data_IF_173899873483
#
_entry.id   IF_173899873483
#
_cell.length_a   1.000
_cell.length_b   1.000
_cell.length_c   1.000
_cell.angle_alpha   90.00
_cell.angle_beta   90.00
_cell.angle_gamma   90.00
#
_symmetry.space_group_name_H-M   'P 1'
#
loop_
_entity.id
_entity.type
_entity.pdbx_description
1 polymer ?
#
# COMPACT_ATOMS: atom_id res chain seq x y z
N UNK A 1 -21.49 -15.97 30.21
CA UNK A 1 -19.88 -16.02 30.22
C UNK A 1 -19.39 -15.03 30.32
N UNK A 2 -18.13 -14.68 31.70
CA UNK A 2 -17.61 -13.93 32.27
C UNK A 2 -16.61 -13.33 31.22
N UNK A 3 -16.47 -12.41 31.08
CA UNK A 3 -15.71 -11.31 29.69
C UNK A 3 -14.51 -10.91 30.35
N UNK A 4 -13.33 -10.94 29.86
CA UNK A 4 -11.27 -10.87 30.11
C UNK A 4 -11.86 -9.17 29.85
N UNK A 5 -11.84 -8.46 30.10
CA UNK A 5 -11.73 -6.93 30.11
C UNK A 5 -10.14 -6.52 30.06
N UNK A 6 -9.74 -5.77 29.20
CA UNK A 6 -8.43 -4.63 29.08
C UNK A 6 -8.28 -3.32 29.54
N UNK A 7 -7.92 -2.73 30.26
CA UNK A 7 -8.61 -1.62 30.48
C UNK A 7 -7.52 -0.92 30.76
N UNK A 8 -7.45 0.58 30.61
CA UNK A 8 -5.85 1.32 30.77
C UNK A 8 -5.64 1.46 32.34
N UNK A 9 -4.47 1.25 33.10
CA UNK A 9 -3.95 1.31 34.18
C UNK A 9 -4.33 2.53 34.48
N UNK A 10 -3.96 3.75 34.18
CA UNK A 10 -4.18 5.06 34.54
C UNK A 10 -5.43 5.78 34.43
N UNK A 11 -6.63 5.43 33.96
CA UNK A 11 -7.67 5.98 33.55
C UNK A 11 -9.01 5.08 33.14
N UNK A 12 -8.48 3.70 33.97
CA UNK A 12 -10.08 2.95 33.82
C UNK A 12 -10.69 2.85 32.21
N UNK A 13 -10.19 2.97 31.36
CA UNK A 13 -10.79 3.37 30.13
C UNK A 13 -10.61 1.57 29.32
N UNK A 14 -11.85 0.86 28.97
CA UNK A 14 -11.63 -0.25 28.37
C UNK A 14 -11.57 -0.51 27.13
N UNK A 15 -10.55 -0.85 26.91
CA UNK A 15 -9.75 -0.85 25.24
C UNK A 15 -10.38 -1.69 24.62
N UNK A 16 -10.66 -3.04 25.20
CA UNK A 16 -10.84 -4.18 24.64
C UNK A 16 -11.27 -5.31 25.47
N UNK A 17 -12.71 -6.42 25.28
CA UNK A 17 -13.21 -7.40 26.18
C UNK A 17 -13.21 -8.60 25.03
N UNK A 18 -12.87 -9.72 25.74
CA UNK A 18 -13.03 -11.07 25.15
C UNK A 18 -13.54 -11.98 25.95
N UNK A 19 -13.96 -13.17 25.77
CA UNK A 19 -14.10 -14.10 26.01
C UNK A 19 -13.15 -15.18 26.34
N UNK A 20 -13.07 -16.08 27.53
CA UNK A 20 -12.25 -17.70 27.77
C UNK A 20 -12.08 -17.84 26.11
N UNK A 21 -13.35 -18.04 25.75
CA UNK A 21 -13.55 -19.22 24.65
C UNK A 21 -13.00 -18.61 23.07
N UNK A 22 -13.22 -17.48 23.05
CA UNK A 22 -12.48 -16.52 22.01
C UNK A 22 -11.04 -16.27 21.48
N UNK A 23 -10.73 -16.42 23.35
CA UNK A 23 -8.80 -16.58 23.55
C UNK A 23 -8.93 -18.39 23.25
N UNK A 24 -9.39 -18.88 23.03
CA UNK A 24 -8.65 -20.33 23.49
C UNK A 24 -8.77 -20.43 21.76
N UNK A 25 -10.21 -20.26 20.83
CA UNK A 25 -10.60 -21.10 19.76
C UNK A 25 -10.37 -19.82 18.49
N UNK A 26 -9.72 -18.82 18.71
CA UNK A 26 -9.81 -17.62 17.58
C UNK A 26 -8.63 -17.30 17.91
N UNK A 27 -7.10 -17.79 17.37
CA UNK A 27 -5.17 -17.48 17.50
C UNK A 27 -5.29 -15.90 17.02
N UNK A 28 -6.28 -15.01 16.15
CA UNK A 28 -5.86 -13.54 16.26
C UNK A 28 -6.32 -13.19 17.01
N UNK A 29 -6.93 -13.39 17.66
CA UNK A 29 -7.78 -12.48 19.12
C UNK A 29 -7.13 -13.13 20.37
N UNK A 30 -6.35 -14.31 20.41
CA UNK A 30 -5.00 -14.44 21.06
C UNK A 30 -4.00 -13.64 21.57
N UNK A 31 -3.55 -13.26 20.04
CA UNK A 31 -2.57 -12.49 19.49
C UNK A 31 -2.48 -11.30 20.01
N UNK A 32 -3.58 -10.70 19.81
CA UNK A 32 -4.60 -9.27 19.71
C UNK A 32 -4.35 -9.00 21.14
N UNK A 33 -4.43 -9.66 22.31
CA UNK A 33 -5.22 -10.14 23.45
C UNK A 33 -3.49 -10.09 23.97
N UNK A 34 -2.19 -10.47 23.85
CA UNK A 34 -1.14 -10.81 24.34
C UNK A 34 -0.33 -9.36 23.92
N UNK A 35 -0.52 -9.07 22.35
CA UNK A 35 -0.32 -7.76 22.02
C UNK A 35 -0.52 -6.49 23.12
N UNK A 36 -1.93 -6.18 23.49
CA UNK A 36 -2.68 -5.47 24.25
C UNK A 36 -1.79 -5.39 25.18
N UNK A 37 -1.65 -6.48 26.39
CA UNK A 37 -0.84 -6.61 27.30
C UNK A 37 0.36 -6.46 27.49
N UNK A 38 0.89 -6.52 26.90
CA UNK A 38 2.45 -6.53 26.43
C UNK A 38 3.44 -4.84 26.19
N UNK A 39 1.90 -4.20 25.83
CA UNK A 39 2.47 -2.81 25.28
C UNK A 39 1.86 -1.61 26.38
N UNK A 40 2.68 -0.53 26.64
CA UNK A 40 2.27 0.61 27.11
C UNK A 40 2.17 1.48 25.80
N UNK A 41 1.26 2.60 26.38
CA UNK A 41 1.14 3.21 24.93
C UNK A 41 -0.14 3.22 24.39
N UNK A 42 -1.08 2.09 24.70
CA UNK A 42 -2.46 2.06 23.48
C UNK A 42 -3.70 2.55 24.08
N UNK A 43 -3.73 3.43 25.00
CA UNK A 43 -5.10 3.86 25.71
C UNK A 43 -5.60 5.04 24.43
N UNK A 44 -6.58 5.38 24.21
CA UNK A 44 -6.91 6.24 23.50
C UNK A 44 -7.56 7.26 24.73
N UNK A 45 -7.78 7.37 25.58
CA UNK A 45 -8.59 8.59 26.07
C UNK A 45 -7.00 8.81 26.88
N UNK A 46 -5.80 8.68 27.27
CA UNK A 46 -4.95 9.18 28.10
C UNK A 46 -4.40 9.40 26.65
N UNK A 47 -4.25 9.06 25.40
CA UNK A 47 -3.34 9.54 24.09
C UNK A 47 -4.38 10.86 24.06
N UNK A 48 -5.71 11.44 23.78
CA UNK A 48 -6.38 12.36 23.70
C UNK A 48 -6.58 13.44 24.57
N UNK A 49 -5.56 13.05 25.79
CA UNK A 49 -5.24 13.60 26.80
C UNK A 49 -3.98 14.51 27.06
N UNK A 50 -3.02 13.97 25.91
CA UNK A 50 -2.11 14.79 26.10
C UNK A 50 -1.01 13.36 26.68
N UNK A 51 -1.51 12.67 27.73
CA UNK A 51 -0.71 11.78 28.28
C UNK A 51 -0.02 10.56 27.84
N UNK A 52 0.93 10.79 26.85
CA UNK A 52 1.71 9.75 26.07
C UNK A 52 2.45 9.08 27.11
N UNK A 53 3.18 8.93 28.19
CA UNK A 53 3.86 8.21 29.25
C UNK A 53 3.45 7.29 29.73
N UNK A 54 3.91 6.03 29.67
CA UNK A 54 3.58 4.68 30.86
C UNK A 54 2.29 4.41 30.98
N UNK A 55 1.61 4.26 29.85
CA UNK A 55 0.17 3.76 29.93
C UNK A 55 -0.10 2.11 30.00
N UNK A 56 0.22 1.22 31.29
CA UNK A 56 0.09 -0.26 30.74
C UNK A 56 -1.82 -0.31 31.25
N UNK A 57 -1.73 -1.21 30.62
CA UNK A 57 -3.14 -2.09 30.68
C UNK A 57 -3.50 -2.96 31.81
N UNK A 58 -4.24 -3.19 32.64
CA UNK A 58 -4.71 -4.06 33.59
C UNK A 58 -5.68 -5.08 33.07
N UNK A 59 -5.80 -6.25 33.46
CA UNK A 59 -6.28 -7.38 33.06
C UNK A 59 -7.45 -7.34 34.45
N UNK A 60 -8.78 -7.48 34.21
CA UNK A 60 -9.67 -7.59 35.46
C UNK A 60 -9.72 -6.22 36.33
N UNK A 61 -10.94 -5.58 36.30
CA UNK A 61 -11.70 -5.15 37.07
C UNK A 61 -10.49 -4.22 38.74
N UNK A 62 -9.76 -3.77 38.07
CA UNK A 62 -9.53 -2.48 39.08
C UNK A 62 -10.10 -1.40 39.91
N UNK A 63 -10.09 -1.26 40.61
CA UNK A 63 -11.48 -0.58 41.08
C UNK A 63 -11.80 0.78 40.16
N UNK A 64 -12.98 0.90 40.31
CA UNK A 64 -13.39 1.65 39.16
C UNK A 64 -13.18 3.25 40.00
N UNK A 65 -12.08 4.05 39.46
CA UNK A 65 -12.07 5.36 39.66
C UNK A 65 -12.99 6.29 38.57
N UNK A 66 -13.83 6.56 39.70
CA UNK A 66 -15.14 6.96 38.97
C UNK A 66 -15.05 8.29 37.56
N UNK A 67 -15.23 8.25 36.67
CA UNK A 67 -15.24 8.68 35.84
C UNK A 67 -15.77 10.06 35.69
N UNK A 68 -15.06 11.36 36.31
CA UNK A 68 -15.31 12.53 36.67
C UNK A 68 -16.24 12.56 34.82
N UNK A 69 -17.17 13.33 35.00
CA UNK A 69 -18.43 13.49 34.43
C UNK A 69 -17.39 14.01 33.09
N UNK A 70 -18.17 13.35 32.08
CA UNK A 70 -17.83 13.86 30.54
C UNK A 70 -18.71 15.45 30.38
N UNK A 71 -18.17 16.05 30.60
CA UNK A 71 -18.95 17.50 29.90
C UNK A 71 -19.71 16.80 28.41
N UNK A 72 -21.05 17.51 28.36
CA UNK A 72 -21.99 16.83 27.62
C UNK A 72 -21.18 17.53 25.70
N UNK A 73 -20.77 16.74 25.11
CA UNK A 73 -20.29 16.83 23.31
C UNK A 73 -21.19 17.10 22.91
N UNK A 74 -21.47 18.74 22.83
CA UNK A 74 -22.18 19.63 22.05
C UNK A 74 -21.33 20.63 21.86
N UNK A 75 -20.69 20.29 20.53
CA UNK A 75 -19.70 20.95 19.48
C UNK A 75 -20.20 20.66 18.25
N UNK A 76 -20.63 21.60 18.27
CA UNK A 76 -21.03 21.66 16.50
C UNK A 76 -19.30 22.51 16.30
N UNK A 77 -18.83 21.56 15.56
CA UNK A 77 -17.18 21.71 14.89
C UNK A 77 -17.46 23.33 14.66
N UNK A 78 -16.54 23.86 14.69
CA UNK A 78 -16.57 25.26 14.16
C UNK A 78 -15.77 25.15 12.73
N UNK A 79 -16.33 25.63 11.32
CA UNK A 79 -15.80 25.63 10.26
C UNK A 79 -14.40 25.91 10.69
N UNK A 80 -13.74 25.03 9.79
CA UNK A 80 -12.07 25.24 9.72
C UNK A 80 -12.26 26.42 8.81
N UNK A 81 -11.82 27.45 9.42
CA UNK A 81 -11.82 29.02 8.48
C UNK A 81 -10.96 28.79 7.44
N UNK A 82 -11.76 28.90 6.16
CA UNK A 82 -10.92 28.96 4.82
C UNK A 82 -10.23 30.06 4.55
N UNK A 83 -9.52 30.99 4.61
CA UNK A 83 -8.20 32.01 4.67
C UNK A 83 -8.64 32.37 3.07
N UNK A 84 -9.38 33.08 2.06
CA UNK A 84 -9.14 32.99 0.98
C UNK A 84 -7.81 33.56 0.48
N UNK A 85 -6.62 32.81 -0.21
CA UNK A 85 -5.78 33.04 -0.63
C UNK A 85 -5.99 34.04 -1.85
N UNK A 86 -5.44 35.22 -1.57
CA UNK A 86 -5.20 36.30 -2.86
C UNK A 86 -3.95 35.73 -3.50
N UNK A 87 -4.75 35.57 -5.27
CA UNK A 87 -3.79 35.44 -6.40
C UNK A 87 -3.20 35.89 -6.53
N UNK A 88 -2.08 35.73 -5.45
CA UNK A 88 -0.41 36.20 -5.10
C UNK A 88 0.68 35.46 -6.02
N UNK A 89 1.40 35.43 -6.99
CA UNK A 89 2.40 34.80 -7.50
C UNK A 89 2.89 34.18 -6.26
N UNK A 90 3.52 32.73 -7.00
CA UNK A 90 3.78 31.69 -5.30
C UNK A 90 5.42 31.11 -6.05
N UNK A 91 6.26 31.29 -4.71
CA UNK A 91 7.38 31.17 -5.06
C UNK A 91 7.68 30.01 -5.84
N UNK A 92 7.07 29.10 -6.06
CA UNK A 92 6.82 27.84 -6.96
C UNK A 92 7.12 28.28 -8.49
N UNK A 93 5.96 28.92 -8.24
CA UNK A 93 5.84 30.00 -9.66
C UNK A 93 6.75 30.60 -10.66
N UNK A 94 7.23 31.49 -9.54
CA UNK A 94 8.51 32.12 -9.78
C UNK A 94 9.63 31.52 -9.94
N UNK A 95 10.18 30.09 -9.22
CA UNK A 95 11.15 29.22 -9.84
C UNK A 95 10.67 29.00 -11.07
N UNK A 96 9.53 28.26 -10.99
CA UNK A 96 9.38 27.36 -12.63
C UNK A 96 9.37 28.79 -14.00
N UNK A 97 8.73 29.86 -13.34
CA UNK A 97 9.38 31.35 -14.45
C UNK A 97 10.67 31.50 -15.00
N UNK A 98 12.19 30.61 -14.12
CA UNK A 98 13.31 30.93 -14.35
C UNK A 98 13.94 30.19 -15.56
N UNK A 99 13.36 29.15 -15.77
CA UNK A 99 13.21 28.26 -16.92
C UNK A 99 14.51 27.38 -16.53
N UNK A 100 14.28 27.01 -15.20
CA UNK A 100 15.26 25.48 -15.01
C UNK A 100 14.27 24.36 -15.22
N UNK A 101 13.13 24.56 -15.38
CA UNK A 101 12.55 23.49 -15.22
C UNK A 101 11.87 22.32 -16.77
N UNK A 102 11.55 21.75 -17.25
CA UNK A 102 11.17 20.97 -18.31
C UNK A 102 9.83 21.86 -18.96
N UNK A 103 9.91 21.65 -20.40
CA UNK A 103 8.62 22.36 -21.28
C UNK A 103 7.61 22.06 -20.53
N UNK A 104 7.02 21.25 -19.73
CA UNK A 104 5.64 20.67 -19.57
C UNK A 104 5.51 21.39 -17.88
N UNK A 105 6.12 21.93 -17.56
CA UNK A 105 6.91 22.44 -16.70
C UNK A 105 6.19 24.25 -16.98
N UNK A 106 6.51 24.85 -18.27
CA UNK A 106 6.24 26.09 -18.29
C UNK A 106 4.70 25.22 -18.81
N UNK A 107 4.38 24.83 -19.43
CA UNK A 107 2.59 24.65 -19.94
C UNK A 107 2.10 25.18 -18.79
N UNK A 108 2.22 23.88 -17.71
CA UNK A 108 1.31 24.19 -16.59
C UNK A 108 1.35 26.02 -15.98
N UNK A 109 2.25 26.83 -16.10
CA UNK A 109 1.77 27.91 -16.06
C UNK A 109 0.69 28.47 -17.02
N UNK A 110 0.93 28.35 -18.11
CA UNK A 110 -0.53 28.67 -18.94
C UNK A 110 -1.92 28.28 -18.03
N UNK A 111 -1.66 27.02 -17.46
CA UNK A 111 -3.19 26.23 -17.80
C UNK A 111 -4.08 26.66 -15.84
N UNK A 112 -3.86 27.48 -15.36
CA UNK A 112 -4.13 27.96 -13.92
C UNK A 112 -4.10 26.63 -13.23
N UNK A 113 -3.54 25.74 -13.85
CA UNK A 113 -3.06 24.48 -12.87
C UNK A 113 -2.86 24.41 -11.28
N UNK A 114 -3.64 24.07 -10.51
CA UNK A 114 -3.69 24.47 -9.36
C UNK A 114 -2.03 23.82 -8.35
N UNK A 115 -1.15 24.67 -8.79
CA UNK A 115 0.05 25.44 -7.70
C UNK A 115 -0.20 25.88 -6.84
N UNK A 116 -1.29 26.97 -6.62
CA UNK A 116 -1.59 26.52 -5.11
C UNK A 116 -2.17 26.19 -4.73
N UNK A 117 -2.64 24.83 -4.67
CA UNK A 117 -2.57 23.81 -3.57
C UNK A 117 -1.33 23.44 -2.92
N UNK A 118 -0.19 23.19 -4.00
CA UNK A 118 0.68 22.61 -3.40
C UNK A 118 1.31 23.79 -2.22
N UNK A 119 0.88 24.68 -2.47
CA UNK A 119 1.95 26.32 -1.69
C UNK A 119 1.04 26.19 -0.78
N UNK A 120 -0.60 26.27 -0.62
CA UNK A 120 -1.35 26.20 0.41
C UNK A 120 -1.10 25.29 1.43
N UNK A 121 -0.80 23.88 0.99
CA UNK A 121 0.18 22.72 1.53
C UNK A 121 1.41 22.82 1.95
N UNK A 122 2.15 23.70 1.91
CA UNK A 122 3.33 24.28 2.37
C UNK A 122 3.22 25.38 3.32
N UNK A 123 2.61 26.38 3.59
CA UNK A 123 1.83 27.79 3.74
C UNK A 123 1.21 27.06 5.15
N UNK A 124 -0.02 26.45 5.17
CA UNK A 124 -0.50 25.68 6.33
C UNK A 124 0.28 24.83 7.34
N UNK A 125 1.22 23.75 7.02
CA UNK A 125 1.84 22.95 7.55
C UNK A 125 1.44 22.93 9.32
N UNK A 126 0.28 22.43 8.94
CA UNK A 126 -0.73 21.70 10.24
C UNK A 126 0.25 20.35 10.49
N UNK A 127 0.85 19.99 9.89
CA UNK A 127 1.22 18.74 10.51
C UNK A 127 2.32 18.07 9.26
N UNK A 128 3.42 17.20 9.74
CA UNK A 128 4.31 17.37 9.11
C UNK A 128 4.67 15.21 8.90
N UNK A 129 5.43 15.10 7.44
CA UNK A 129 5.61 13.64 7.22
C UNK A 129 6.60 13.68 8.74
N UNK A 130 6.94 13.02 8.91
CA UNK A 130 8.20 12.41 10.08
C UNK A 130 7.73 11.15 10.82
N UNK A 131 8.58 11.14 11.71
CA UNK A 131 8.34 9.61 12.72
C UNK A 131 7.56 9.78 13.81
N UNK A 132 6.35 9.19 13.84
CA UNK A 132 4.72 9.92 14.76
C UNK A 132 4.69 8.36 15.38
N UNK A 133 3.81 8.53 15.97
CA UNK A 133 3.08 7.40 17.04
C UNK A 133 2.01 7.02 15.82
N UNK A 134 1.15 5.74 16.35
CA UNK A 134 -0.63 6.16 15.34
C UNK A 134 -1.24 6.31 16.79
N UNK A 135 -2.38 6.81 16.77
CA UNK A 135 -3.63 6.88 17.42
C UNK A 135 -4.67 5.82 17.18
N UNK A 136 -5.14 5.09 18.18
CA UNK A 136 -6.54 4.33 18.47
C UNK A 136 -7.18 4.91 19.00
N UNK A 137 -8.71 5.28 17.99
CA UNK A 137 -9.34 5.59 18.71
C UNK A 137 -10.18 4.62 18.94
N UNK A 138 -11.34 4.53 19.95
CA UNK A 138 -12.82 3.48 20.22
C UNK A 138 -13.42 2.92 18.76
N UNK A 139 -13.55 1.89 18.73
CA UNK A 139 -14.08 1.42 17.40
C UNK A 139 -13.25 1.34 16.17
N UNK A 140 -12.06 2.49 15.98
CA UNK A 140 -11.48 2.63 15.38
C UNK A 140 -10.12 2.19 15.59
N UNK A 141 -9.50 0.78 14.94
CA UNK A 141 -8.36 0.02 15.16
C UNK A 141 -7.09 1.00 15.24
N UNK A 142 -7.03 1.33 13.86
CA UNK A 142 -5.43 1.92 13.02
C UNK A 142 -6.42 3.15 12.13
N UNK A 143 -5.09 3.62 11.46
CA UNK A 143 -5.77 4.63 10.36
C UNK A 143 -5.66 5.97 11.28
N UNK A 144 -5.26 6.49 11.79
CA UNK A 144 -4.81 7.45 12.46
C UNK A 144 -3.48 7.98 13.22
N UNK A 145 -2.53 9.14 12.60
CA UNK A 145 -1.35 9.10 12.77
C UNK A 145 -1.67 10.41 13.48
N UNK A 146 -0.49 10.53 14.71
CA UNK A 146 -0.35 11.23 15.33
C UNK A 146 1.17 11.76 14.71
N UNK A 147 2.15 12.76 14.45
CA UNK A 147 3.16 12.98 14.13
C UNK A 147 4.36 13.74 15.48
N UNK A 148 4.96 13.33 16.13
CA UNK A 148 5.70 13.24 16.75
C UNK A 148 7.10 14.30 16.29
N UNK A 149 7.03 15.35 15.98
CA UNK A 149 8.11 16.13 14.74
C UNK A 149 8.74 16.62 15.54
N UNK A 150 10.01 16.73 15.10
CA UNK A 150 11.02 18.33 15.66
C UNK A 150 10.59 19.51 15.70
N UNK A 151 9.12 19.66 15.36
CA UNK A 151 8.11 20.93 15.43
C UNK A 151 6.99 20.68 16.03
N UNK A 152 6.91 20.81 16.99
CA UNK A 152 5.75 20.40 17.69
C UNK A 152 4.61 21.39 18.11
N UNK A 153 5.19 22.74 17.54
CA UNK A 153 4.49 23.60 17.75
C UNK A 153 3.15 24.15 16.28
N UNK A 154 3.71 23.34 15.47
CA UNK A 154 3.19 22.82 14.43
C UNK A 154 2.01 21.66 14.60
N UNK A 155 2.60 20.58 15.06
CA UNK A 155 2.35 19.27 14.99
C UNK A 155 0.79 18.75 16.02
N UNK A 156 1.16 19.71 17.05
CA UNK A 156 0.62 19.64 18.36
C UNK A 156 -0.89 19.30 18.37
N UNK A 157 -1.79 18.57 18.53
CA UNK A 157 -3.13 18.01 18.69
C UNK A 157 -3.63 17.94 17.12
N UNK A 158 -2.54 17.82 16.01
CA UNK A 158 -2.91 17.64 14.52
C UNK A 158 -3.09 16.30 14.24
N UNK A 159 -3.85 15.73 13.70
CA UNK A 159 -3.55 14.61 13.20
C UNK A 159 -3.76 14.23 11.73
N UNK A 160 -3.40 12.99 11.67
CA UNK A 160 -3.69 12.67 9.76
C UNK A 160 -4.90 11.25 10.27
N UNK A 161 -5.84 11.14 9.18
CA UNK A 161 -6.37 10.11 9.00
C UNK A 161 -6.58 9.69 7.32
N UNK A 162 -5.99 8.34 7.66
CA UNK A 162 -6.38 7.66 6.38
C UNK A 162 -7.34 6.82 6.19
N UNK A 163 -8.09 7.27 5.03
CA UNK A 163 -8.98 6.70 4.57
C UNK A 163 -8.70 5.41 3.35
N UNK A 164 -9.10 4.20 3.38
CA UNK A 164 -9.11 3.18 2.56
C UNK A 164 -9.57 3.85 1.12
N UNK A 165 -8.93 3.54 0.15
CA UNK A 165 -8.84 3.59 -1.26
C UNK A 165 -10.20 2.51 -1.75
N UNK A 166 -11.10 2.62 -2.45
CA UNK A 166 -12.12 1.38 -3.17
C UNK A 166 -11.15 0.44 -4.16
N UNK A 167 -11.42 -0.20 -4.21
CA UNK A 167 -10.75 -1.08 -5.21
C UNK A 167 -10.92 -0.44 -6.76
N UNK A 168 -9.29 -0.56 -7.28
CA UNK A 168 -9.26 0.21 -8.71
C UNK A 168 -8.88 1.84 -8.32
N UNK A 169 -8.72 2.13 -7.09
CA UNK A 169 -9.38 3.61 -6.48
C UNK A 169 -10.31 4.38 -7.86
N UNK A 170 -11.26 3.50 -7.84
CA UNK A 170 -12.79 4.07 -8.68
C UNK A 170 -13.46 5.13 -7.15
N UNK A 171 -13.47 5.73 -7.49
CA UNK A 171 -14.34 7.09 -6.40
C UNK A 171 -15.71 7.32 -7.74
N UNK A 172 -16.66 7.05 -6.78
CA UNK A 172 -17.52 8.03 -7.14
C UNK A 172 -17.45 9.32 -6.97
N UNK A 173 -18.22 10.10 -8.10
CA UNK A 173 -18.45 11.53 -8.07
C UNK A 173 -18.94 12.14 -6.34
N UNK A 174 -19.86 11.47 -6.41
CA UNK A 174 -20.36 11.47 -5.23
C UNK A 174 -19.52 11.33 -4.07
N UNK A 175 -19.32 10.26 -3.82
CA UNK A 175 -18.46 9.75 -3.16
C UNK A 175 -17.11 11.03 -2.81
N UNK A 176 -16.50 11.57 -3.64
CA UNK A 176 -14.99 11.88 -3.64
C UNK A 176 -15.68 13.59 -3.24
N UNK A 177 -17.00 14.21 -3.58
CA UNK A 177 -17.34 15.22 -3.26
C UNK A 177 -17.72 15.08 -1.74
N UNK A 178 -18.11 13.74 -0.77
CA UNK A 178 -18.37 13.71 0.39
C UNK A 178 -17.11 14.03 1.35
N UNK A 179 -15.96 13.72 0.60
CA UNK A 179 -14.53 13.29 1.36
C UNK A 179 -14.14 14.76 0.82
N UNK A 180 -14.45 15.88 0.16
CA UNK A 180 -14.73 17.05 0.13
C UNK A 180 -14.77 17.64 1.21
N UNK A 181 -15.99 17.52 1.70
CA UNK A 181 -16.77 18.38 2.20
C UNK A 181 -16.45 18.48 3.99
N UNK A 182 -15.69 16.86 3.89
CA UNK A 182 -15.28 16.21 5.00
C UNK A 182 -14.22 17.16 5.05
N UNK A 183 -13.45 17.25 4.47
CA UNK A 183 -12.21 17.78 4.28
C UNK A 183 -11.93 19.77 4.83
N UNK A 184 -13.36 19.85 4.30
CA UNK A 184 -13.36 21.10 4.58
C UNK A 184 -13.78 21.87 5.98
N UNK A 185 -14.38 20.53 6.33
CA UNK A 185 -15.15 20.46 7.54
C UNK A 185 -14.35 20.34 8.82
N UNK A 186 -13.30 19.44 8.21
CA UNK A 186 -12.26 19.11 9.91
C UNK A 186 -10.78 18.83 9.56
N UNK A 187 -10.26 19.34 8.28
CA UNK A 187 -9.00 18.94 7.93
C UNK A 187 -8.26 20.18 6.76
N UNK A 188 -8.73 20.89 7.35
CA UNK A 188 -8.33 22.13 6.63
C UNK A 188 -8.58 22.21 4.97
N UNK A 189 -9.35 21.75 4.39
CA UNK A 189 -9.49 21.46 3.05
C UNK A 189 -8.29 20.97 2.21
N UNK A 190 -7.81 20.20 2.17
CA UNK A 190 -6.79 19.37 1.88
C UNK A 190 -6.80 17.75 1.86
N UNK A 191 -6.92 17.18 1.13
CA UNK A 191 -7.07 15.82 0.31
C UNK A 191 -5.72 15.63 -0.48
N UNK A 192 -4.67 14.21 0.45
CA UNK A 192 -3.98 13.96 -0.04
C UNK A 192 -3.71 12.26 -0.79
N UNK A 193 -3.87 11.92 -1.54
CA UNK A 193 -4.03 11.16 -2.72
C UNK A 193 -2.51 10.33 -2.27
N UNK A 194 -2.18 9.04 -1.12
CA UNK A 194 -1.15 8.86 -1.14
C UNK A 194 -0.67 7.71 -2.24
N UNK A 195 0.30 7.86 -2.97
CA UNK A 195 0.38 7.53 -4.37
C UNK A 195 0.84 6.07 -4.20
N UNK A 196 1.35 5.52 -2.81
CA UNK A 196 2.08 4.71 -2.90
C UNK A 196 1.55 3.42 -1.26
N UNK A 197 0.37 3.58 -1.37
CA UNK A 197 0.03 3.19 0.22
C UNK A 197 -0.95 2.81 0.30
N UNK A 198 -2.20 3.28 -1.30
CA UNK A 198 -3.30 2.91 -1.42
C UNK A 198 -4.06 3.25 -0.11
N UNK A 199 -4.33 4.91 0.29
CA UNK A 199 -4.60 5.41 1.01
C UNK A 199 -4.97 7.30 0.62
N UNK A 200 -6.22 7.50 1.15
CA UNK A 200 -6.36 8.82 0.98
C UNK A 200 -6.16 9.30 2.71
N UNK A 201 -5.63 10.49 2.40
CA UNK A 201 -5.36 11.25 3.93
C UNK A 201 -5.41 12.70 4.07
N UNK A 202 -6.58 12.63 4.96
CA UNK A 202 -7.17 13.79 5.24
C UNK A 202 -6.18 14.44 6.22
N UNK A 203 -5.56 15.22 6.36
CA UNK A 203 -4.29 16.19 6.49
C UNK A 203 -4.74 16.99 7.68
N UNK A 204 -4.03 16.91 8.97
CA UNK A 204 -4.32 18.25 10.11
C UNK A 204 -5.66 18.50 11.07
N UNK A 205 -6.43 17.09 11.09
CA UNK A 205 -7.83 17.34 11.81
C UNK A 205 -7.32 17.44 13.30
N UNK A 206 -7.89 18.88 13.66
CA UNK A 206 -7.54 18.28 15.54
C UNK A 206 -8.26 17.49 16.24
N UNK A 207 -7.84 17.13 17.19
CA UNK A 207 -7.80 15.89 18.32
C UNK A 207 -9.65 15.89 18.49
N UNK A 208 -9.75 16.56 18.76
CA UNK A 208 -11.37 17.15 18.98
C UNK A 208 -12.77 16.61 18.24
N UNK A 209 -11.77 16.93 16.82
CA UNK A 209 -12.95 16.59 15.53
C UNK A 209 -12.46 15.13 15.03
N UNK A 210 -11.62 14.47 15.61
CA UNK A 210 -11.24 13.26 14.71
C UNK A 210 -12.49 12.29 14.83
N UNK A 211 -13.24 12.20 15.96
CA UNK A 211 -14.51 11.10 16.28
C UNK A 211 -15.53 12.02 15.44
N UNK A 212 -15.67 13.07 15.14
CA UNK A 212 -16.90 12.96 13.92
C UNK A 212 -16.57 12.68 13.07
N UNK A 213 -15.37 13.25 12.52
CA UNK A 213 -14.66 13.08 10.99
C UNK A 213 -14.50 11.95 10.89
N UNK A 214 -14.62 10.96 11.16
CA UNK A 214 -14.34 8.97 11.34
C UNK A 214 -16.03 8.56 11.03
N UNK A 215 -16.74 9.22 11.85
CA UNK A 215 -18.30 8.90 11.91
C UNK A 215 -18.61 9.09 10.42
N UNK A 216 -18.48 10.94 9.67
CA UNK A 216 -18.86 11.09 8.61
C UNK A 216 -18.14 10.33 7.45
N UNK A 217 -17.02 9.96 7.36
CA UNK A 217 -16.15 8.94 6.42
C UNK A 217 -17.04 7.77 6.52
N UNK A 218 -17.10 7.05 7.70
CA UNK A 218 -17.98 5.75 7.87
C UNK A 218 -19.18 5.86 7.15
N UNK A 219 -19.94 7.06 7.37
CA UNK A 219 -21.55 7.23 7.06
C UNK A 219 -21.25 7.48 5.46
N UNK A 220 -20.21 7.63 4.85
CA UNK A 220 -20.36 7.49 3.16
C UNK A 220 -19.97 6.40 2.68
N UNK A 221 -19.54 5.70 3.68
CA UNK A 221 -19.39 3.68 3.39
C UNK A 221 -17.84 3.67 3.23
N UNK A 222 -17.16 4.21 3.56
CA UNK A 222 -15.81 4.06 3.61
C UNK A 222 -14.78 3.49 4.89
N UNK A 223 -14.14 2.63 4.73
CA UNK A 223 -12.96 2.50 6.01
C UNK A 223 -11.45 3.30 6.32
N UNK A 224 -11.48 3.13 7.71
CA UNK A 224 -10.06 3.64 7.54
C UNK A 224 -9.08 2.59 7.17
N UNK A 225 -8.05 3.43 6.68
CA UNK A 225 -6.88 2.63 6.14
C UNK A 225 -5.77 2.31 7.41
N UNK A 226 -4.89 1.77 7.43
CA UNK A 226 -3.86 1.09 8.07
C UNK A 226 -2.59 2.04 8.26
N UNK A 227 -2.27 2.09 9.65
CA UNK A 227 -1.16 2.93 9.80
C UNK A 227 0.01 2.36 10.93
N UNK A 228 -0.27 1.05 11.37
CA UNK A 228 0.53 0.53 12.45
C UNK A 228 1.61 -0.54 11.83
N UNK A 229 1.71 -1.32 12.76
CA UNK A 229 2.43 -2.64 12.64
C UNK A 229 1.60 -3.76 11.97
N UNK A 230 1.25 -3.44 10.90
CA UNK A 230 -0.40 -3.97 10.34
C UNK A 230 -0.16 -4.60 9.04
N UNK A 231 -1.06 -5.30 8.21
CA UNK A 231 -0.69 -5.36 6.86
C UNK A 231 -1.02 -3.55 6.71
N UNK A 232 -0.59 -3.34 5.82
CA UNK A 232 -0.64 -1.68 5.23
C UNK A 232 -1.94 -1.78 4.09
N UNK A 233 -2.75 -0.81 3.95
CA UNK A 233 -3.68 -0.81 3.09
C UNK A 233 -3.10 -1.13 1.52
N UNK A 234 -3.63 -2.34 1.05
CA UNK A 234 -3.19 -2.75 -0.34
C UNK A 234 -3.46 -1.92 -1.45
N UNK A 235 -2.20 -2.10 -2.33
CA UNK A 235 -2.34 -1.18 -3.67
C UNK A 235 -2.73 -2.27 -4.77
N UNK A 236 -3.34 -2.52 -5.80
CA UNK A 236 -3.48 -2.57 -6.96
C UNK A 236 -3.47 -2.18 -8.46
N UNK A 237 -3.49 -2.46 -9.55
CA UNK A 237 -3.51 -2.18 -10.95
C UNK A 237 -5.35 -1.79 -10.50
N UNK A 238 -4.87 -1.26 -11.95
CA UNK A 238 -6.40 -0.95 -12.42
C UNK A 238 -7.23 -2.32 -12.94
N UNK A 239 -6.65 -3.60 -13.46
CA UNK A 239 -7.17 -4.63 -13.39
C UNK A 239 -7.92 -5.08 -14.61
N UNK A 240 -8.72 -6.09 -14.12
CA UNK A 240 -9.57 -6.30 -15.79
C UNK A 240 -10.63 -4.88 -15.97
N UNK A 241 -10.83 -4.04 -15.19
CA UNK A 241 -12.03 -3.04 -15.02
C UNK A 241 -11.54 -2.26 -16.54
N UNK A 242 -9.95 -2.23 -16.75
CA UNK A 242 -9.53 -1.34 -17.92
C UNK A 242 -8.69 -1.30 -18.61
N UNK A 243 -8.00 -2.79 -18.18
CA UNK A 243 -6.83 -3.42 -19.00
C UNK A 243 -7.16 -4.60 -19.11
N UNK A 244 -6.73 -5.26 -20.62
CA UNK A 244 -6.85 -6.55 -21.31
C UNK A 244 -5.73 -6.89 -21.13
N UNK A 245 -4.58 -6.35 -20.51
CA UNK A 245 -3.06 -6.83 -20.30
C UNK A 245 -3.31 -8.25 -19.10
N UNK A 246 -3.91 -7.54 -18.25
CA UNK A 246 -4.13 -8.44 -16.57
C UNK A 246 -4.54 -9.92 -17.00
N UNK A 247 -4.03 -10.64 -16.57
CA UNK A 247 -3.72 -12.20 -16.38
C UNK A 247 -4.41 -12.88 -15.39
N UNK A 248 -5.39 -11.80 -14.03
CA UNK A 248 -6.14 -12.24 -12.82
C UNK A 248 -7.13 -11.27 -12.86
N UNK A 249 -8.08 -11.59 -12.19
CA UNK A 249 -8.81 -10.21 -11.38
C UNK A 249 -8.10 -9.70 -10.02
N UNK A 250 -7.56 -8.67 -10.00
CA UNK A 250 -7.00 -7.82 -9.08
C UNK A 250 -7.60 -7.12 -8.21
N UNK A 251 -9.22 -7.09 -8.76
CA UNK A 251 -10.44 -6.22 -8.05
C UNK A 251 -10.84 -7.03 -7.31
N UNK A 252 -11.23 -8.00 -8.01
CA UNK A 252 -11.58 -9.06 -6.88
C UNK A 252 -10.71 -9.76 -5.83
N UNK A 253 -9.49 -10.01 -6.11
CA UNK A 253 -8.56 -10.30 -5.31
C UNK A 253 -8.67 -9.33 -4.06
N UNK A 254 -8.34 -8.44 -4.33
CA UNK A 254 -8.13 -6.88 -3.55
C UNK A 254 -9.79 -7.03 -2.50
N UNK A 255 -10.61 -7.22 -2.99
CA UNK A 255 -11.83 -7.32 -2.61
C UNK A 255 -12.07 -8.61 -1.01
N UNK A 256 -11.55 -9.85 -1.81
CA UNK A 256 -11.16 -11.04 -0.88
C UNK A 256 -10.13 -10.76 0.04
N UNK A 257 -9.38 -10.49 -0.24
CA UNK A 257 -8.42 -9.72 0.53
C UNK A 257 -8.82 -9.02 2.18
N UNK A 258 -9.31 -8.19 1.68
CA UNK A 258 -10.35 -7.08 3.07
C UNK A 258 -11.15 -8.23 3.63
N UNK A 259 -12.08 -9.48 3.17
CA UNK A 259 -12.76 -10.07 3.29
C UNK A 259 -11.86 -10.83 4.34
N UNK A 260 -10.74 -11.22 4.27
CA UNK A 260 -10.07 -12.11 5.04
C UNK A 260 -8.74 -11.68 5.63
N UNK A 261 -8.25 -10.36 5.65
CA UNK A 261 -7.80 -9.77 6.36
C UNK A 261 -7.85 -8.80 7.27
N UNK A 262 -9.12 -8.11 7.26
CA UNK A 262 -9.39 -6.78 7.18
C UNK A 262 -8.76 -6.83 9.28
N UNK A 263 -9.11 -7.50 9.49
CA UNK A 263 -8.40 -7.33 10.89
C UNK A 263 -6.83 -7.30 11.20
N UNK A 264 -6.55 -7.93 10.07
CA UNK A 264 -4.84 -7.63 10.39
C UNK A 264 -4.32 -6.19 9.50
N UNK A 265 -5.17 -5.88 9.13
CA UNK A 265 -5.54 -3.65 8.02
C UNK A 265 -5.47 -3.11 9.41
N UNK A 266 -6.71 -3.67 10.28
CA UNK A 266 -6.71 -2.28 11.29
C UNK A 266 -5.76 -2.38 12.33
N UNK A 267 -5.84 -3.82 12.33
CA UNK A 267 -5.27 -4.24 14.26
C UNK A 267 -3.60 -4.31 14.02
N UNK A 268 -2.72 -3.61 14.75
CA UNK A 268 -1.28 -3.66 14.55
C UNK A 268 -1.16 -5.73 15.26
N UNK A 269 -0.24 -5.83 14.58
CA UNK A 269 -0.04 -7.69 14.56
C UNK A 269 1.36 -7.82 14.77
N UNK A 270 1.76 -7.42 13.86
CA UNK A 270 3.25 -7.81 13.30
C UNK A 270 4.49 -7.16 13.72
N UNK A 271 5.67 -7.87 13.99
CA UNK A 271 6.61 -7.07 14.45
C UNK A 271 7.31 -5.70 13.29
N UNK A 272 6.71 -5.31 12.74
CA UNK A 272 6.74 -4.62 11.65
C UNK A 272 5.60 -4.63 10.30
N UNK A 273 5.30 -3.25 10.03
CA UNK A 273 4.27 -3.10 8.65
C UNK A 273 4.68 -3.80 7.84
N UNK A 274 3.92 -4.66 7.01
CA UNK A 274 3.67 -5.67 5.70
C UNK A 274 2.90 -4.59 4.32
N UNK A 275 3.56 -4.55 3.67
CA UNK A 275 3.04 -3.34 2.84
C UNK A 275 3.21 -4.80 1.26
N UNK A 276 1.76 -5.22 1.33
CA UNK A 276 1.29 -5.36 -0.06
C UNK A 276 0.79 -5.11 -1.28
N UNK A 277 1.15 -5.61 -2.55
CA UNK A 277 0.53 -4.66 -3.88
C UNK A 277 0.42 -6.08 -4.90
N UNK A 278 -0.62 -5.51 -5.18
CA UNK A 278 -1.56 -6.56 -6.32
C UNK A 278 -1.01 -5.88 -8.43
N UNK A 279 -0.57 -6.57 -8.45
CA UNK A 279 -0.31 -5.99 -10.24
C UNK A 279 -0.67 -7.56 -11.57
N UNK A 280 -1.69 -7.14 -12.34
CA UNK A 280 -2.29 -7.91 -12.88
C UNK A 280 -1.47 -8.56 -13.68
N UNK A 281 -0.03 -8.01 -14.47
CA UNK A 281 0.61 -8.62 -15.11
C UNK A 281 2.23 -8.35 -14.62
N UNK A 282 3.32 -8.39 -15.30
CA UNK A 282 4.73 -8.04 -14.96
C UNK A 282 4.88 -6.59 -15.87
N UNK A 283 4.35 -6.02 -16.15
CA UNK A 283 4.47 -4.33 -16.28
C UNK A 283 4.65 -3.71 -15.41
N UNK A 284 4.00 -4.29 -13.93
CA UNK A 284 4.45 -4.05 -12.42
C UNK A 284 3.62 -2.38 -12.27
N UNK A 285 2.15 -1.66 -12.96
CA UNK A 285 2.18 -0.64 -12.74
C UNK A 285 2.19 -0.04 -11.51
N UNK A 286 2.08 -0.72 -10.20
CA UNK A 286 1.80 -0.54 -8.89
C UNK A 286 3.18 -0.57 -8.52
N UNK A 287 4.53 -0.78 -8.84
CA UNK A 287 5.97 -0.80 -8.20
C UNK A 287 5.85 -1.79 -7.34
N UNK A 288 5.33 -2.81 -7.67
CA UNK A 288 5.33 -4.08 -6.06
C UNK A 288 6.23 -4.70 -6.31
N UNK A 289 7.38 -5.18 -7.23
CA UNK A 289 8.79 -5.31 -7.06
C UNK A 289 9.95 -4.15 -6.19
N UNK A 290 9.24 -3.52 -6.13
CA UNK A 290 10.29 -2.32 -5.41
C UNK A 290 9.92 -1.81 -4.06
N UNK A 291 8.61 -2.09 -3.96
CA UNK A 291 8.05 -1.25 -2.43
C UNK A 291 7.01 -1.97 -1.83
N UNK A 292 6.71 -3.41 -2.48
CA UNK A 292 6.18 -4.48 -1.59
C UNK A 292 7.22 -5.70 -0.66
N UNK A 293 6.64 -5.51 0.59
CA UNK A 293 7.17 -7.14 1.31
C UNK A 293 6.27 -8.34 1.12
N UNK A 294 5.11 -7.99 0.18
CA UNK A 294 4.50 -9.27 -0.22
C UNK A 294 4.13 -8.73 -1.68
N UNK A 295 4.42 -9.45 -3.03
CA UNK A 295 3.90 -8.58 -4.46
C UNK A 295 3.76 -9.99 -5.13
N UNK A 296 2.69 -9.98 -5.72
CA UNK A 296 1.23 -10.75 -6.34
C UNK A 296 1.72 -9.92 -7.59
N UNK A 297 2.00 -10.82 -8.36
CA UNK A 297 2.34 -10.57 -10.08
C UNK A 297 1.95 -11.27 -10.77
N UNK A 298 1.14 -10.77 -11.85
CA UNK A 298 -0.41 -11.42 -12.48
C UNK A 298 1.09 -12.34 -13.89
N UNK A 299 0.77 -13.53 -13.58
CA UNK A 299 2.17 -14.70 -14.81
C UNK A 299 0.83 -15.13 -15.90
N UNK A 300 1.69 -15.76 -16.44
CA UNK A 300 1.50 -17.08 -17.54
C UNK A 300 2.52 -18.14 -17.75
N UNK A 301 2.30 -19.51 -18.18
CA UNK A 301 3.03 -20.50 -17.93
C UNK A 301 3.26 -21.07 -19.61
N UNK A 302 2.15 -21.25 -20.21
CA UNK A 302 2.36 -21.22 -21.70
C UNK A 302 2.30 -20.28 -22.86
N UNK A 303 2.95 -20.65 -24.22
CA UNK A 303 3.29 -19.81 -24.83
C UNK A 303 2.02 -18.58 -25.36
N UNK A 304 2.99 -17.73 -25.25
CA UNK A 304 1.63 -16.42 -26.05
C UNK A 304 1.19 -16.54 -27.49
N UNK A 305 -0.12 -16.58 -27.16
CA UNK A 305 -1.07 -16.38 -28.32
C UNK A 305 -0.85 -15.27 -29.15
N UNK A 306 -1.15 -16.01 -30.62
CA UNK A 306 -0.65 -15.40 -31.98
C UNK A 306 -1.62 -14.88 -32.33
N UNK A 307 -2.56 -14.21 -33.06
CA UNK A 307 -3.26 -13.88 -34.30
C UNK A 307 -2.50 -13.53 -35.24
N UNK A 308 -2.20 -14.44 -36.35
CA UNK A 308 -1.38 -14.10 -37.52
C UNK A 308 -2.01 -13.06 -37.99
N UNK A 309 -3.42 -13.11 -38.35
CA UNK A 309 -4.13 -12.28 -39.56
C UNK A 309 -4.03 -10.47 -38.42
N UNK A 310 -3.79 -10.33 -37.22
CA UNK A 310 -3.62 -9.16 -36.56
C UNK A 310 -2.20 -8.60 -36.87
N UNK A 311 -1.31 -9.59 -36.34
CA UNK A 311 0.25 -9.50 -37.22
C UNK A 311 0.93 -9.15 -38.27
N UNK A 312 -0.12 -9.75 -39.58
CA UNK A 312 0.24 -9.40 -40.34
C UNK A 312 -0.46 -8.13 -41.08
N UNK A 313 -1.41 -7.86 -40.63
CA UNK A 313 -2.44 -6.23 -40.73
C UNK A 313 -1.29 -5.38 -40.70
N UNK A 314 -0.74 -5.41 -38.94
CA UNK A 314 -0.05 -4.55 -38.24
C UNK A 314 1.25 -4.48 -39.34
N UNK A 315 2.02 -5.00 -39.50
CA UNK A 315 3.52 -4.98 -39.95
C UNK A 315 2.79 -4.23 -41.32
N UNK A 316 1.73 -4.95 -42.71
CA UNK A 316 1.35 -4.17 -43.75
C UNK A 316 1.01 -2.72 -43.20
N UNK A 317 0.51 -1.81 -42.19
CA UNK A 317 0.61 -0.84 -41.91
C UNK A 317 1.77 0.00 -41.20
N UNK A 318 2.66 -0.76 -41.33
CA UNK A 318 4.27 -0.25 -41.30
C UNK A 318 5.03 -0.86 -39.69
N UNK A 319 4.49 -1.69 -39.01
CA UNK A 319 4.49 -2.34 -37.82
C UNK A 319 6.07 -2.58 -37.99
N UNK A 320 6.91 -1.96 -37.04
CA UNK A 320 8.37 -2.56 -37.30
C UNK A 320 8.50 -4.51 -36.75
N UNK A 321 8.09 -5.23 -36.53
CA UNK A 321 8.19 -6.64 -36.37
C UNK A 321 8.90 -7.05 -35.54
N UNK A 322 10.33 -6.77 -37.04
CA UNK A 322 12.12 -7.12 -36.92
C UNK A 322 12.37 -6.81 -35.46
N UNK A 323 12.44 -5.34 -35.52
CA UNK A 323 12.89 -4.17 -34.35
C UNK A 323 11.95 -5.51 -32.85
N UNK A 324 10.54 -5.80 -33.10
CA UNK A 324 10.25 -6.18 -31.93
C UNK A 324 11.36 -7.84 -31.65
N UNK A 325 11.02 -8.51 -32.61
CA UNK A 325 11.78 -9.66 -32.50
C UNK A 325 13.47 -9.83 -31.96
N UNK A 326 13.84 -8.72 -32.80
CA UNK A 326 15.45 -8.54 -32.11
C UNK A 326 15.58 -8.22 -29.98
N UNK A 327 14.64 -7.55 -30.29
CA UNK A 327 14.22 -6.96 -28.79
C UNK A 327 13.49 -7.92 -27.64
N UNK A 328 13.58 -9.17 -28.42
CA UNK A 328 12.86 -10.14 -27.60
C UNK A 328 14.01 -10.67 -26.59
N UNK A 329 14.09 -10.52 -24.96
CA UNK A 329 15.06 -10.69 -24.30
C UNK A 329 15.47 -12.22 -24.02
N UNK A 330 14.44 -12.95 -24.03
CA UNK A 330 14.25 -14.27 -24.74
C UNK A 330 14.80 -14.85 -25.77
N UNK A 331 14.78 -14.44 -27.23
CA UNK A 331 15.27 -14.47 -28.23
C UNK A 331 14.17 -15.62 -28.84
N UNK A 332 13.30 -15.57 -28.32
CA UNK A 332 11.90 -16.61 -28.62
C UNK A 332 11.13 -16.31 -29.72
N UNK A 333 11.24 -15.07 -29.90
CA UNK A 333 10.53 -14.36 -31.76
C UNK A 333 10.84 -14.20 -32.49
N UNK A 334 10.78 -15.46 -33.71
CA UNK A 334 10.91 -15.63 -35.09
C UNK A 334 9.78 -14.77 -36.27
N UNK A 335 9.97 -14.11 -37.11
CA UNK A 335 9.06 -12.99 -37.52
C UNK A 335 9.78 -13.52 -39.25
N UNK A 336 8.96 -14.56 -40.54
CA UNK A 336 8.94 -14.60 -41.53
C UNK A 336 8.07 -14.21 -42.43
N UNK A 337 8.15 -14.14 -43.47
CA UNK A 337 7.39 -13.16 -44.47
C UNK A 337 6.65 -14.00 -45.34
N UNK A 338 5.33 -14.33 -45.13
CA UNK A 338 4.40 -15.44 -45.67
C UNK A 338 4.41 -16.67 -44.55
N UNK A 339 4.85 -16.70 -43.48
CA UNK A 339 4.83 -17.81 -42.98
C UNK A 339 4.08 -17.38 -41.47
N UNK A 340 4.60 -15.90 -41.25
CA UNK A 340 4.17 -15.26 -39.70
C UNK A 340 4.93 -15.44 -38.48
N UNK A 341 4.34 -14.97 -37.45
CA UNK A 341 5.23 -14.98 -36.29
C UNK A 341 5.26 -15.92 -35.98
N UNK A 342 6.37 -16.63 -35.15
CA UNK A 342 6.52 -17.59 -34.08
C UNK A 342 7.04 -17.52 -33.34
N UNK A 343 6.70 -17.89 -31.88
CA UNK A 343 6.96 -17.91 -30.24
C UNK A 343 7.65 -19.25 -30.12
N UNK A 344 8.55 -19.38 -29.64
CA UNK A 344 9.48 -20.58 -29.18
C UNK A 344 9.37 -20.36 -27.77
N UNK A 345 8.54 -21.66 -27.22
CA UNK A 345 8.11 -21.88 -25.60
C UNK A 345 8.61 -21.97 -24.93
N UNK A 346 10.22 -22.96 -25.32
CA UNK A 346 11.15 -22.75 -23.86
C UNK A 346 12.08 -21.66 -24.08
N UNK A 347 12.33 -20.73 -24.99
CA UNK A 347 12.88 -19.88 -25.01
C UNK A 347 12.38 -18.41 -24.03
N UNK A 348 11.04 -18.76 -24.07
CA UNK A 348 9.83 -17.57 -23.83
C UNK A 348 10.43 -17.11 -22.65
N UNK A 349 10.71 -16.18 -22.23
CA UNK A 349 10.49 -15.74 -20.48
C UNK A 349 9.33 -14.81 -20.06
N UNK A 350 7.95 -15.15 -20.63
CA UNK A 350 6.81 -14.46 -20.17
C UNK A 350 6.67 -13.27 -19.91
N UNK A 351 7.49 -11.93 -20.23
CA UNK A 351 7.75 -10.84 -19.82
C UNK A 351 7.21 -10.11 -20.61
N UNK A 352 5.83 -10.58 -21.51
CA UNK A 352 4.68 -9.77 -22.15
C UNK A 352 5.48 -8.27 -23.03
N UNK A 353 6.86 -8.41 -23.34
CA UNK A 353 7.00 -7.49 -23.79
C UNK A 353 6.37 -7.16 -25.69
N UNK A 354 6.38 -8.64 -26.30
CA UNK A 354 5.56 -8.64 -27.48
C UNK A 354 4.03 -8.75 -26.92
N UNK A 355 3.40 -8.56 -26.10
CA UNK A 355 2.25 -8.19 -26.04
C UNK A 355 2.03 -7.33 -25.84
N UNK A 356 2.33 -6.16 -25.65
CA UNK A 356 2.65 -4.70 -24.82
C UNK A 356 2.83 -4.31 -26.47
N UNK A 357 3.69 -4.67 -27.88
CA UNK A 357 4.03 -3.92 -28.93
C UNK A 357 3.13 -4.62 -30.20
N UNK A 358 2.64 -5.90 -29.98
CA UNK A 358 2.25 -6.01 -31.15
C UNK A 358 0.69 -6.68 -31.00
N UNK A 359 -0.07 -5.77 -31.67
CA UNK A 359 -1.44 -5.64 -31.37
C UNK A 359 -2.55 -7.74 -31.24
N UNK A 360 -1.57 -8.15 -32.54
CA UNK A 360 -2.06 -9.58 -32.34
C UNK A 360 -1.57 -10.60 -31.38
N UNK A 361 -0.71 -10.48 -30.41
CA UNK A 361 -0.07 -11.39 -29.40
C UNK A 361 -0.31 -10.69 -28.17
N UNK A 362 -0.79 -12.01 -27.70
CA UNK A 362 -1.51 -12.11 -26.77
C UNK A 362 -0.84 -13.31 -25.40
N UNK A 363 -1.18 -12.82 -23.79
CA UNK A 363 -0.52 -13.65 -23.03
C UNK A 363 -1.56 -15.30 -23.03
N UNK A 364 -0.95 -16.57 -22.65
CA UNK A 364 -0.77 -17.60 -22.71
C UNK A 364 -2.68 -17.53 -21.96
N UNK A 365 -3.39 -18.89 -22.06
CA UNK A 365 -4.17 -19.22 -21.28
C UNK A 365 -3.74 -19.55 -19.97
N UNK A 366 -2.88 -20.49 -19.33
CA UNK A 366 -2.61 -20.68 -18.06
C UNK A 366 -2.40 -19.74 -17.63
N UNK A 367 -2.64 -19.06 -16.63
CA UNK A 367 -2.54 -18.14 -16.05
C UNK A 367 -2.79 -18.05 -14.15
N UNK A 368 -2.32 -17.34 -13.71
CA UNK A 368 -2.11 -16.99 -12.15
C UNK A 368 -1.32 -16.00 -11.72
N UNK A 369 -0.78 -16.23 -10.43
CA UNK A 369 0.38 -15.32 -10.14
C UNK A 369 1.72 -15.99 -9.35
N UNK A 370 2.52 -14.74 -9.30
CA UNK A 370 3.47 -15.26 -9.05
C UNK A 370 3.66 -14.44 -7.80
N UNK A 371 4.09 -15.46 -6.34
CA UNK A 371 4.32 -14.42 -5.16
C UNK A 371 6.27 -14.13 -4.91
N UNK A 372 6.31 -12.69 -5.12
CA UNK A 372 7.30 -12.35 -4.65
C UNK A 372 7.24 -11.70 -3.23
N UNK A 373 8.74 -11.75 -2.37
CA UNK A 373 8.78 -11.00 -0.85
C UNK A 373 9.97 -10.21 -0.94
N UNK A 374 9.72 -9.30 0.04
CA UNK A 374 10.88 -8.77 0.79
C UNK A 374 11.03 -7.27 -0.14
N UNK A 375 10.49 -6.98 -1.32
CA UNK A 375 10.39 -5.72 -1.62
C UNK A 375 10.45 -4.80 -0.60
N UNK A 376 11.34 -3.06 -0.54
CA UNK A 376 11.45 -2.17 -0.05
C UNK A 376 12.21 -1.03 -0.16
N UNK A 377 12.28 0.22 -0.21
CA UNK A 377 13.39 1.58 -0.54
C UNK A 377 13.79 1.64 0.49
N UNK A 378 13.18 1.35 2.10
CA UNK A 378 14.20 1.84 3.32
C UNK A 378 14.15 0.64 4.18
N UNK A 379 14.97 0.50 5.41
CA UNK A 379 15.17 -0.15 6.29
C UNK A 379 16.41 -0.21 6.36
N UNK A 380 16.90 -1.25 7.11
CA UNK A 380 18.21 -1.01 7.80
C UNK A 380 19.54 -1.61 6.50
N UNK A 381 19.05 -2.38 5.92
CA UNK A 381 20.17 -3.10 4.81
C UNK A 381 19.80 -1.95 3.34
N UNK A 382 19.19 -1.34 3.83
CA UNK A 382 19.10 -0.09 2.43
C UNK A 382 17.80 -0.99 1.03
N UNK A 383 17.77 -0.47 0.37
CA UNK A 383 16.71 -0.97 -0.40
C UNK A 383 16.65 -2.14 -1.20
N UNK A 384 15.81 -2.73 -1.79
CA UNK A 384 15.57 -4.05 -2.45
C UNK A 384 14.51 -4.48 -3.13
N UNK A 385 15.00 -5.25 -3.73
CA UNK A 385 13.74 -5.38 -4.93
C UNK A 385 13.29 -7.32 -4.64
N UNK A 386 12.04 -7.43 -4.65
CA UNK A 386 11.04 -8.35 -3.97
C UNK A 386 12.47 -9.48 -4.56
N UNK A 387 11.96 -10.82 -4.67
CA UNK A 387 12.22 -11.95 -4.66
C UNK A 387 11.13 -13.18 -5.01
N UNK A 388 11.55 -14.21 -5.92
CA UNK A 388 10.02 -14.58 -6.29
C UNK A 388 10.25 -15.78 -5.10
N UNK A 389 9.14 -16.46 -4.14
CA UNK A 389 8.69 -17.17 -3.15
C UNK A 389 8.21 -18.48 -4.10
N UNK A 390 7.22 -18.02 -4.43
CA UNK A 390 6.18 -19.03 -5.52
C UNK A 390 5.87 -19.09 -6.96
N UNK A 391 6.76 -19.44 -7.83
CA UNK A 391 6.58 -18.94 -9.05
C UNK A 391 5.05 -18.58 -9.85
N UNK A 392 4.48 -19.49 -9.27
CA UNK A 392 3.05 -19.48 -10.16
C UNK A 392 1.80 -20.04 -8.86
N UNK A 393 1.03 -19.50 -8.66
CA UNK A 393 -0.46 -20.24 -8.13
C UNK A 393 -1.38 -19.67 -9.02
N UNK A 394 -2.87 -20.71 -9.57
CA UNK A 394 -3.63 -20.50 -9.78
C UNK A 394 -4.62 -19.33 -9.02
N UNK A 395 -5.24 -17.66 -9.14
CA UNK A 395 -5.74 -17.21 -8.57
C UNK A 395 -7.40 -17.29 -9.35
N UNK A 396 -7.67 -18.46 -8.48
CA UNK A 396 -9.44 -18.14 -8.80
C UNK A 396 -9.94 -17.83 -7.85
N UNK A 397 -11.20 -16.89 -8.45
CA UNK A 397 -12.10 -15.96 -7.43
C UNK A 397 -12.76 -17.31 -7.19
N UNK A 398 -14.19 -16.72 -6.05
CA UNK A 398 -14.02 -15.62 -5.27
C UNK A 398 -12.93 -14.90 -4.40
N UNK A 399 -12.64 -16.70 -3.52
CA UNK A 399 -12.09 -16.28 -1.95
C UNK A 399 -10.54 -16.51 -2.28
N UNK A 400 -9.76 -17.10 -3.22
CA UNK A 400 -8.32 -16.80 -3.70
C UNK A 400 -7.87 -17.79 -2.99
N UNK A 401 -8.43 -18.64 -2.10
CA UNK A 401 -7.92 -19.40 -1.11
C UNK A 401 -6.58 -19.83 -1.22
N UNK A 402 -5.82 -20.27 -2.56
CA UNK A 402 -4.42 -21.41 -2.47
C UNK A 402 -3.75 -20.02 -2.36
N UNK A 403 -3.52 -18.45 -2.70
CA UNK A 403 -3.20 -17.52 -2.87
C UNK A 403 -3.20 -17.14 -1.53
N UNK A 404 -4.17 -16.76 -0.68
CA UNK A 404 -3.91 -16.90 0.40
C UNK A 404 -3.63 -17.40 2.05
N UNK A 405 -3.74 -18.56 1.44
CA UNK A 405 -2.83 -19.15 2.51
C UNK A 405 -1.48 -19.85 2.28
N UNK A 406 -0.88 -19.52 1.88
CA UNK A 406 0.47 -18.94 1.06
C UNK A 406 0.88 -17.62 1.51
N UNK A 407 0.24 -17.01 1.54
CA UNK A 407 0.58 -15.65 2.55
C UNK A 407 0.66 -15.78 3.67
N UNK A 408 -0.64 -16.36 4.39
CA UNK A 408 -0.97 -16.09 5.67
C UNK A 408 0.50 -17.50 6.10
N UNK A 409 0.65 -18.41 5.79
CA UNK A 409 1.57 -19.63 5.73
C UNK A 409 2.98 -19.08 6.08
N UNK A 410 3.57 -17.79 4.99
CA UNK A 410 4.97 -17.14 4.89
C UNK A 410 4.81 -15.75 6.07
N UNK A 411 3.62 -15.52 6.72
CA UNK A 411 3.57 -14.11 7.09
C UNK A 411 3.72 -14.65 8.56
N UNK A 412 2.82 -15.86 8.93
CA UNK A 412 3.38 -16.30 10.45
C UNK A 412 4.80 -16.69 10.43
N UNK A 413 5.49 -16.78 9.35
CA UNK A 413 6.54 -17.60 9.53
C UNK A 413 7.16 -16.44 10.52
N UNK A 414 7.14 -15.32 9.40
CA UNK A 414 7.81 -13.81 9.29
C UNK A 414 7.31 -13.04 11.19
N UNK A 415 6.29 -13.51 11.70
CA UNK A 415 5.27 -13.14 12.66
C UNK A 415 6.03 -13.32 14.03
N UNK A 416 6.48 -15.33 14.04
CA UNK A 416 7.14 -16.00 14.75
C UNK A 416 8.98 -15.74 14.64
N UNK A 417 9.39 -15.30 13.77
CA UNK A 417 10.85 -15.40 13.97
C UNK A 417 11.48 -13.95 13.74
N UNK A 418 10.57 -12.98 13.44
CA UNK A 418 11.56 -11.51 12.70
C UNK A 418 11.36 -10.62 14.13
N UNK A 419 12.55 -9.81 14.29
CA UNK A 419 12.46 -8.99 15.15
C UNK A 419 11.88 -7.68 15.39
N UNK A 420 11.54 -7.20 16.40
CA UNK A 420 10.79 -6.16 16.46
C UNK A 420 11.25 -4.76 15.47
N UNK A 421 10.35 -4.32 14.43
CA UNK A 421 11.19 -2.95 13.56
C UNK A 421 11.91 -3.63 12.20
N UNK A 422 12.09 -4.80 12.29
CA UNK A 422 12.50 -5.70 11.06
C UNK A 422 11.31 -5.70 9.84
N UNK A 423 12.16 -5.20 8.82
CA UNK A 423 11.00 -5.68 7.62
C UNK A 423 11.48 -7.26 7.09
N UNK A 424 10.09 -7.58 6.27
CA UNK A 424 10.20 -8.41 5.71
C UNK A 424 11.78 -8.70 4.49
N UNK A 425 11.79 -8.20 3.97
CA UNK A 425 13.29 -8.30 3.45
C UNK A 425 14.52 -8.37 4.02
N UNK A 426 14.37 -7.17 5.47
CA UNK A 426 15.97 -7.55 6.56
C UNK A 426 15.40 -9.03 7.60
N UNK A 427 14.62 -9.35 7.52
CA UNK A 427 14.17 -10.73 7.91
C UNK A 427 15.07 -11.92 6.95
N UNK A 428 14.27 -11.86 5.75
CA UNK A 428 14.90 -13.01 5.02
C UNK A 428 15.90 -12.91 4.84
N UNK A 429 17.11 -11.76 4.58
CA UNK A 429 18.23 -11.56 4.71
C UNK A 429 19.36 -11.64 5.84
N UNK A 430 18.80 -11.54 7.12
CA UNK A 430 19.32 -11.92 8.18
C UNK A 430 19.42 -13.36 8.49
N UNK A 431 18.22 -14.00 8.00
CA UNK A 431 18.25 -15.81 8.45
C UNK A 431 18.77 -16.48 7.31
N UNK A 432 19.11 -15.88 6.57
CA UNK A 432 19.02 -16.34 4.77
C UNK A 432 18.11 -16.95 3.89
N UNK A 433 17.94 -17.03 2.98
CA UNK A 433 17.13 -17.43 2.49
C UNK A 433 16.78 -18.71 2.26
N UNK A 434 17.34 -19.12 2.04
CA UNK A 434 17.37 -21.29 2.58
C UNK A 434 16.56 -21.45 3.52
N UNK A 435 17.02 -21.18 4.84
CA UNK A 435 16.09 -21.53 5.95
C UNK A 435 15.06 -20.78 5.83
N UNK A 436 14.91 -19.45 4.93
CA UNK A 436 12.95 -18.97 4.82
C UNK A 436 12.09 -19.30 4.31
N UNK A 437 12.93 -20.51 3.45
CA UNK A 437 12.23 -21.41 2.73
C UNK A 437 11.78 -22.79 3.61
N UNK A 438 12.75 -23.11 4.27
CA UNK A 438 12.13 -24.09 4.57
C UNK A 438 11.91 -24.13 6.00
N UNK A 439 11.46 -22.98 6.73
CA UNK A 439 10.57 -22.15 7.44
C UNK A 439 9.25 -22.01 6.87
N UNK A 440 8.80 -21.54 5.94
CA UNK A 440 7.54 -21.30 5.03
C UNK A 440 7.59 -22.39 4.79
N UNK A 441 7.90 -24.00 4.57
CA UNK A 441 7.49 -25.04 3.47
C UNK A 441 7.28 -24.96 2.51
N UNK A 442 8.26 -24.17 1.34
CA UNK A 442 8.02 -23.84 0.12
C UNK A 442 9.40 -24.33 -0.29
N UNK A 443 9.78 -25.62 -1.44
CA UNK A 443 10.30 -25.92 -2.34
C UNK A 443 11.56 -24.83 -2.60
N UNK A 444 12.31 -24.68 -3.10
CA UNK A 444 12.90 -23.54 -3.90
C UNK A 444 12.55 -23.93 -5.39
N UNK A 445 12.82 -22.88 -6.32
CA UNK A 445 12.81 -22.67 -8.00
C UNK A 445 13.19 -22.14 -8.49
N UNK A 446 13.71 -22.42 -9.53
CA UNK A 446 14.59 -22.22 -10.73
C UNK A 446 14.75 -20.37 -10.93
N UNK A 447 13.34 -20.10 -10.37
CA UNK A 447 13.44 -19.00 -10.65
C UNK A 447 13.85 -17.68 -8.93
N UNK A 448 14.09 -18.85 -8.25
CA UNK A 448 14.48 -18.31 -7.29
C UNK A 448 16.37 -17.15 -7.13
N UNK A 449 15.83 -15.89 -6.84
CA UNK A 449 17.71 -14.94 -6.70
C UNK A 449 17.63 -15.15 -4.83
N UNK A 450 19.02 -15.81 -5.13
CA UNK A 450 19.27 -16.01 -3.24
C UNK A 450 19.57 -14.22 -2.89
N UNK A 451 20.70 -13.77 -3.65
CA UNK A 451 20.97 -12.24 -3.01
C UNK A 451 19.82 -11.76 -4.10
N UNK A 452 19.14 -10.76 -2.93
CA UNK A 452 18.31 -9.27 -3.22
C UNK A 452 19.13 -8.29 -4.43
N UNK A 453 18.69 -7.88 -5.45
CA UNK A 453 19.08 -6.43 -5.99
C UNK A 453 18.99 -5.36 -5.40
N UNK A 454 19.71 -4.74 -5.08
CA UNK A 454 19.55 -3.37 -4.07
C UNK A 454 19.68 -2.19 -5.30
N UNK A 455 20.37 -2.48 -6.61
CA UNK A 455 20.33 -1.02 -7.69
C UNK A 455 18.69 -1.29 -8.55
N UNK A 456 17.52 -0.63 -8.44
CA UNK A 456 16.35 -0.48 -9.00
C UNK A 456 16.59 0.42 -10.21
N UNK A 457 17.59 0.75 -10.76
CA UNK A 457 17.69 1.76 -11.77
C UNK A 457 18.88 1.30 -13.41
N UNK A 458 19.57 1.11 -12.99
CA UNK A 458 20.87 0.45 -13.99
C UNK A 458 21.68 0.00 -13.09
N UNK A 459 22.07 -1.09 -14.28
CA UNK A 459 22.90 -1.92 -14.33
C UNK A 459 24.28 -2.04 -15.09
N UNK A 460 24.19 -0.32 -15.55
CA UNK A 460 25.01 0.11 -16.56
C UNK A 460 26.05 0.99 -15.35
N UNK A 461 27.41 0.86 -15.85
CA UNK A 461 28.62 1.79 -15.55
C UNK A 461 28.47 3.27 -16.89
N UNK A 462 28.76 4.64 -15.34
CA UNK A 462 28.27 5.90 -16.09
C UNK A 462 28.70 5.93 -17.87
N UNK A 463 29.34 5.34 -17.93
CA UNK A 463 30.16 4.91 -19.20
C UNK A 463 29.15 4.48 -20.93
N UNK A 464 28.57 3.36 -19.59
CA UNK A 464 27.77 2.35 -20.98
C UNK A 464 26.56 3.85 -21.15
N UNK A 465 25.70 4.13 -19.95
CA UNK A 465 24.76 5.29 -20.21
C UNK A 465 24.91 6.11 -21.21
N UNK A 466 26.12 6.98 -21.18
CA UNK A 466 26.57 8.10 -22.42
C UNK A 466 27.01 7.04 -23.51
N UNK A 467 26.93 6.49 -24.04
CA UNK A 467 27.06 5.48 -25.34
C UNK A 467 25.47 5.00 -25.79
N UNK A 468 24.65 4.67 -24.97
CA UNK A 468 23.34 4.59 -25.38
C UNK A 468 22.24 5.82 -25.31
N UNK A 469 22.67 6.86 -25.49
CA UNK A 469 22.15 8.34 -25.81
C UNK A 469 22.29 8.63 -26.76
N UNK A 470 23.33 8.17 -27.49
CA UNK A 470 24.00 8.41 -28.58
C UNK A 470 23.30 7.32 -30.57
N UNK A 471 22.58 6.76 -29.76
CA UNK A 471 21.46 6.21 -30.76
C UNK A 471 19.94 6.34 -30.66
#
# INVERSE_FOLDING_TARGET
>A
MEKIKLSCAKCGFVIEEYTAEELATVPRKAKRYQYLKNKSSICPSCLASGRLQDVRVNEEGGPAVAAGAAAPASSTAAPVGHEEHAESPTPMMDAISQGRFPSHATELKKTKYPVQMYEQALQQRRTQWGYGGYVSLPGVASGVLVRASARPEITKGSNFVRIMDPCGNFFSTASMRGLCDIADKYAYGLLHLLSTGGDLELLGIPTENLKPAVEEITSLGFDIGSTGDDYRTSEECIGPAKCDLTLYDTLGLRAAWYKRFLDDVQYPRFPHKIKCKFAGCPNDCVRGCQKADIFLCGVYRDAPKVDQQKVAKWVEAGGDITTVCSRCPGQAMQWEAGKGLRVDEDSCMHCMYCSNKVPGVRPGGDRGVAVLVGGKLRGKFGPMLSRVLVPFIKAEGPDYKEVFDCIEKFTEVYDANARKKERVGDFILRIGIDEFYKLAGVEPSPQLLKQPRTNFFCHWEPAEVKDERRH
#
